data_IF_062586364488
#
_entry.id   IF_062586364488
#
_cell.length_a   1.000
_cell.length_b   1.000
_cell.length_c   1.000
_cell.angle_alpha   90.00
_cell.angle_beta   90.00
_cell.angle_gamma   90.00
#
_symmetry.space_group_name_H-M   'P 1'
#
loop_
_entity.id
_entity.type
_entity.pdbx_description
1 polymer ?
#
# COMPACT_ATOMS: atom_id res chain seq x y z
N UNK A 1 14.75 30.16 -23.18
CA UNK A 1 13.91 29.82 -22.72
C UNK A 1 13.35 28.66 -22.87
N UNK A 2 14.71 27.12 -22.65
CA UNK A 2 14.52 25.84 -22.24
C UNK A 2 13.63 25.29 -20.74
N UNK A 3 12.66 25.04 -20.96
CA UNK A 3 11.35 24.94 -19.86
C UNK A 3 12.21 23.28 -20.09
N UNK A 4 13.06 23.00 -18.82
CA UNK A 4 13.35 21.51 -18.74
C UNK A 4 12.26 20.71 -18.37
N UNK A 5 11.91 19.98 -18.85
CA UNK A 5 11.10 18.81 -18.88
C UNK A 5 11.98 17.59 -18.23
N UNK A 6 11.99 18.18 -16.89
CA UNK A 6 12.09 16.93 -15.76
C UNK A 6 11.36 16.01 -16.31
N UNK A 7 11.44 14.40 -17.13
CA UNK A 7 11.12 13.53 -17.18
C UNK A 7 10.79 12.78 -16.04
N UNK A 8 9.48 12.89 -15.99
CA UNK A 8 9.00 11.91 -14.40
C UNK A 8 9.13 10.40 -14.73
N UNK A 9 9.82 10.18 -13.68
CA UNK A 9 10.26 8.56 -13.76
C UNK A 9 9.04 8.12 -13.44
N UNK A 10 8.39 7.08 -13.95
CA UNK A 10 7.18 6.14 -14.21
C UNK A 10 6.78 5.89 -12.58
N UNK A 11 5.99 6.74 -11.54
CA UNK A 11 5.71 6.61 -10.07
C UNK A 11 5.68 5.06 -10.44
N UNK A 12 6.16 3.91 -9.28
CA UNK A 12 6.02 2.67 -9.49
C UNK A 12 4.45 2.72 -8.67
N UNK A 13 3.66 1.84 -9.59
CA UNK A 13 1.95 1.41 -9.03
C UNK A 13 2.00 1.03 -7.68
N UNK A 14 1.65 1.34 -7.17
CA UNK A 14 1.41 0.31 -5.78
C UNK A 14 0.49 -0.84 -5.84
N UNK A 15 1.29 -2.52 -6.07
CA UNK A 15 0.04 -2.99 -6.28
C UNK A 15 -1.01 -3.66 -5.39
N UNK A 16 -2.65 -3.41 -6.01
CA UNK A 16 -3.71 -3.56 -5.03
C UNK A 16 -4.58 -4.49 -5.42
N UNK A 17 -5.27 -5.22 -4.34
CA UNK A 17 -6.04 -6.33 -4.78
C UNK A 17 -7.30 -6.00 -5.59
N UNK A 18 -8.03 -6.90 -6.15
CA UNK A 18 -9.17 -6.91 -7.04
C UNK A 18 -10.06 -5.90 -6.06
N UNK A 19 -10.38 -4.84 -6.42
CA UNK A 19 -11.18 -3.64 -5.48
C UNK A 19 -12.79 -4.21 -6.06
N UNK A 20 -13.98 -3.86 -5.18
CA UNK A 20 -15.03 -3.82 -5.31
C UNK A 20 -15.31 -2.29 -6.13
N UNK A 21 -16.54 -1.79 -6.77
CA UNK A 21 -17.00 -0.30 -6.81
C UNK A 21 -17.12 0.17 -5.99
N UNK A 22 -18.13 -0.02 -5.20
CA UNK A 22 -18.35 0.97 -3.78
C UNK A 22 -18.09 0.10 -2.34
N UNK A 23 -17.20 -0.44 -2.22
CA UNK A 23 -16.40 -1.16 -1.23
C UNK A 23 -15.09 -0.98 -0.47
N UNK A 24 -14.99 -0.94 -2.14
CA UNK A 24 -13.21 -1.18 -2.14
C UNK A 24 -12.29 -2.69 -1.93
N UNK A 25 -11.67 -3.52 -1.27
CA UNK A 25 -11.37 -4.53 -0.56
C UNK A 25 -11.89 -4.74 0.68
N UNK A 26 -12.69 -4.20 1.32
CA UNK A 26 -13.35 -4.09 2.78
C UNK A 26 -14.10 -5.93 2.38
N UNK A 27 -15.07 -6.25 1.46
CA UNK A 27 -15.42 -7.61 1.54
C UNK A 27 -13.93 -8.74 2.07
N UNK A 28 -13.14 -8.46 1.49
CA UNK A 28 -11.80 -8.94 1.50
C UNK A 28 -11.01 -9.33 2.57
N UNK A 29 -11.55 -8.12 3.83
CA UNK A 29 -10.93 -8.14 4.83
C UNK A 29 -11.56 -9.23 5.87
N UNK A 30 -10.89 -10.30 6.42
CA UNK A 30 -11.03 -10.77 7.73
C UNK A 30 -11.34 -10.25 8.32
N UNK A 31 -12.53 -10.12 9.23
CA UNK A 31 -12.77 -9.76 10.34
C UNK A 31 -12.03 -10.70 12.09
N UNK A 32 -11.77 -12.09 11.60
CA UNK A 32 -11.56 -12.83 12.47
C UNK A 32 -10.25 -12.50 12.36
N UNK A 33 -9.16 -12.57 11.50
CA UNK A 33 -7.77 -13.08 11.49
C UNK A 33 -7.31 -11.72 10.44
N UNK A 34 -7.34 -10.37 10.65
CA UNK A 34 -7.22 -9.44 9.98
C UNK A 34 -5.44 -9.25 9.41
N UNK A 35 -4.94 -9.76 10.15
CA UNK A 35 -3.23 -9.28 10.01
C UNK A 35 -2.54 -10.90 9.10
N UNK A 36 -3.12 -12.18 9.82
CA UNK A 36 -2.65 -13.07 9.03
C UNK A 36 -3.17 -13.22 7.27
N UNK A 37 -4.95 -12.70 7.43
CA UNK A 37 -5.21 -12.75 6.03
C UNK A 37 -4.45 -11.26 4.87
N UNK A 38 -3.81 -10.12 5.50
CA UNK A 38 -2.95 -8.72 4.77
C UNK A 38 -1.28 -9.74 4.53
N UNK A 39 -1.24 -10.69 5.34
CA UNK A 39 0.07 -11.32 5.03
C UNK A 39 -0.16 -12.57 3.60
N UNK A 40 -1.23 -12.76 3.81
CA UNK A 40 -1.93 -13.94 2.53
C UNK A 40 -1.82 -12.80 1.24
N UNK A 41 -2.67 -11.94 1.76
CA UNK A 41 -2.94 -10.85 0.40
C UNK A 41 -1.05 -10.18 -0.18
N UNK A 42 -0.89 -10.01 0.94
CA UNK A 42 1.08 -9.37 0.59
C UNK A 42 1.59 -10.47 -0.45
N UNK A 43 1.81 -11.46 -0.21
CA UNK A 43 2.42 -12.62 -0.51
C UNK A 43 1.90 -12.86 -2.06
N UNK A 44 0.40 -12.89 -2.21
CA UNK A 44 -0.66 -12.99 -3.50
C UNK A 44 -0.11 -12.07 -4.53
N UNK A 45 -0.36 -10.95 -4.15
CA UNK A 45 -0.15 -9.62 -4.75
C UNK A 45 0.91 -8.76 -5.42
N UNK A 46 2.08 -8.89 -3.91
CA UNK A 46 2.79 -7.87 -3.97
C UNK A 46 4.05 -8.76 -3.69
N UNK A 47 4.28 -9.62 -3.54
CA UNK A 47 5.64 -10.35 -3.44
C UNK A 47 5.95 -10.06 -2.47
N UNK A 48 5.36 -9.89 -0.74
CA UNK A 48 5.53 -9.73 0.00
C UNK A 48 6.14 -8.32 0.28
N UNK A 49 6.07 -6.95 -0.70
CA UNK A 49 6.88 -5.81 -0.33
C UNK A 49 5.88 -4.44 0.09
N UNK A 50 4.84 -4.36 -0.55
CA UNK A 50 4.00 -3.48 -0.37
C UNK A 50 3.08 -3.45 -1.03
N UNK A 51 1.56 -3.17 -0.25
CA UNK A 51 0.37 -3.34 -0.72
C UNK A 51 -0.96 -2.08 -0.72
N UNK A 52 -1.34 -1.65 -1.12
CA UNK A 52 -2.35 -0.81 -1.28
C UNK A 52 -3.85 -1.55 -1.15
N UNK A 53 -4.65 -0.73 0.03
CA UNK A 53 -5.83 -1.13 0.50
C UNK A 53 -7.12 -0.15 -0.01
N UNK A 54 -7.68 -0.25 -0.54
CA UNK A 54 -8.76 0.59 -0.25
C UNK A 54 -10.34 -0.24 0.14
N UNK A 55 -10.51 1.03 1.55
CA UNK A 55 -11.69 0.82 1.91
C UNK A 55 -12.50 2.17 1.86
N UNK A 56 -13.77 1.94 2.41
CA UNK A 56 -15.08 3.30 1.54
C UNK A 56 -14.19 4.40 2.77
N UNK A 57 -13.81 4.48 3.86
CA UNK A 57 -12.98 5.10 4.43
C UNK A 57 -11.77 5.87 4.76
N UNK A 58 -10.76 4.90 3.47
CA UNK A 58 -9.70 5.61 3.40
C UNK A 58 -8.64 4.31 2.71
N UNK A 59 -7.67 4.90 1.85
CA UNK A 59 -6.74 4.13 1.76
C UNK A 59 -5.49 3.97 2.37
N UNK A 60 -4.98 2.22 2.58
CA UNK A 60 -3.75 2.01 3.40
C UNK A 60 -3.30 1.64 2.81
N UNK A 61 -2.09 1.68 2.82
CA UNK A 61 -1.25 1.37 2.45
C UNK A 61 0.51 0.06 3.69
N UNK A 62 0.08 -1.34 3.33
CA UNK A 62 0.92 -1.91 4.05
C UNK A 62 2.19 -2.93 3.42
N UNK A 63 2.97 -2.21 4.43
CA UNK A 63 4.48 -2.49 3.86
C UNK A 63 5.00 -3.70 5.07
N UNK A 64 5.82 -4.52 4.40
CA UNK A 64 6.06 -5.50 4.98
C UNK A 64 7.90 -5.84 5.11
N UNK A 65 8.33 -5.51 3.93
CA UNK A 65 10.04 -5.48 4.16
C UNK A 65 10.33 -4.97 5.00
N UNK A 66 11.60 -4.91 5.56
CA UNK A 66 12.64 -4.01 6.47
C UNK A 66 13.12 -2.99 5.73
N UNK A 67 13.39 -2.79 4.37
CA UNK A 67 13.43 -1.54 3.55
C UNK A 67 12.62 -0.40 3.30
N UNK A 68 11.15 -0.89 3.78
CA UNK A 68 10.10 0.00 3.86
C UNK A 68 9.78 0.03 5.22
N UNK A 69 9.61 -0.25 6.51
CA UNK A 69 10.05 -0.52 7.20
C UNK A 69 11.16 0.44 8.35
N UNK A 70 11.96 -0.04 7.66
CA UNK A 70 13.29 1.41 8.20
C UNK A 70 12.96 3.06 7.61
N UNK A 71 12.45 2.91 6.78
CA UNK A 71 12.07 4.16 6.27
C UNK A 71 10.90 5.10 6.94
N UNK A 72 9.61 3.86 6.49
CA UNK A 72 8.33 4.64 7.65
C UNK A 72 8.82 4.82 8.97
N UNK A 73 9.60 4.04 9.44
CA UNK A 73 10.16 4.31 11.69
C UNK A 73 10.70 5.72 11.16
N UNK A 74 11.19 6.22 10.07
CA UNK A 74 12.07 7.83 10.11
C UNK A 74 10.51 8.72 10.81
N UNK A 75 10.82 8.87 11.81
CA UNK A 75 10.08 10.39 12.79
C UNK A 75 10.18 11.50 12.06
N UNK A 76 11.40 12.10 11.24
CA UNK A 76 11.12 13.41 10.58
C UNK A 76 9.82 13.28 9.39
N UNK A 77 9.74 12.29 8.68
CA UNK A 77 9.28 11.88 7.48
C UNK A 77 7.79 11.31 7.64
N UNK A 78 7.60 10.52 8.89
CA UNK A 78 6.22 9.98 8.62
C UNK A 78 5.92 9.60 10.65
N UNK A 79 4.49 10.34 10.63
CA UNK A 79 4.40 10.36 11.43
C UNK A 79 3.15 9.62 12.45
N UNK A 80 2.69 9.30 13.59
CA UNK A 80 1.51 8.81 13.76
C UNK A 80 0.54 9.75 14.04
N UNK A 81 -0.32 9.95 13.29
CA UNK A 81 -1.95 11.24 13.22
C UNK A 81 -2.52 10.36 14.10
#
# INVERSE_FOLDING_TARGET
MEASVLATAPQPVIPCPPRWPYLGNLPQLSAHNPTQHFMGLMDKYSDGALLQIHTPFGNVIVAATYEFARELCDEPAFKKT
#
